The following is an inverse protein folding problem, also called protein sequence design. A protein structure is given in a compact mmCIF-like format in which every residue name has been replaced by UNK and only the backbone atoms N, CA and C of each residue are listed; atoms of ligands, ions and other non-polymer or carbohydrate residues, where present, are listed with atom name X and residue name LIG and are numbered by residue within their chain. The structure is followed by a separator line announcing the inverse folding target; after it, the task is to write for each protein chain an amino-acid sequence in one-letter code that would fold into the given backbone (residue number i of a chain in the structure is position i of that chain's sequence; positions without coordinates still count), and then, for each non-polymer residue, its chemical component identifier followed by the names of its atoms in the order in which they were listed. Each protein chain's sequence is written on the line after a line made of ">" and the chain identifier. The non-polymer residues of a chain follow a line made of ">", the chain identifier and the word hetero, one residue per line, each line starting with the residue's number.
data_IF_962607803385
#
_entry.id   IF_962607803385
#
_cell.length_a   1.000
_cell.length_b   1.000
_cell.length_c   1.000
_cell.angle_alpha   90.00
_cell.angle_beta   90.00
_cell.angle_gamma   90.00
#
_symmetry.space_group_name_H-M   'P 1'
#
loop_
_entity.id
_entity.type
_entity.pdbx_description
1 polymer ?
#
# COMPACT_ATOMS: atom_id res chain seq x y z
N UNK A 1 -32.01 -12.32 20.77
CA UNK A 1 -30.64 -12.53 20.57
C UNK A 1 -30.42 -12.92 18.78
N UNK A 2 -30.17 -11.41 18.54
CA UNK A 2 -29.92 -11.54 17.22
C UNK A 2 -28.66 -10.54 17.00
N UNK A 3 -27.63 -10.58 17.00
CA UNK A 3 -26.46 -9.71 17.00
C UNK A 3 -25.13 -10.18 16.24
N UNK A 4 -25.27 -11.42 15.81
CA UNK A 4 -23.78 -11.69 15.01
C UNK A 4 -23.22 -10.92 13.55
N UNK A 5 -24.51 -10.72 13.11
CA UNK A 5 -24.48 -10.46 11.70
C UNK A 5 -24.08 -9.10 11.14
N UNK A 6 -24.07 -7.80 11.95
CA UNK A 6 -23.38 -6.67 12.07
C UNK A 6 -22.17 -6.53 12.09
N UNK A 7 -21.85 -7.51 13.12
CA UNK A 7 -20.31 -7.19 13.57
C UNK A 7 -19.44 -7.48 12.63
N UNK A 8 -19.60 -8.90 12.26
CA UNK A 8 -18.80 -9.77 10.84
C UNK A 8 -18.71 -8.85 9.79
N UNK A 9 -19.87 -8.00 9.48
CA UNK A 9 -20.06 -6.96 8.22
C UNK A 9 -19.05 -5.93 7.97
N UNK A 10 -19.30 -5.17 9.21
CA UNK A 10 -18.47 -4.07 9.85
C UNK A 10 -16.71 -4.42 10.25
N UNK A 11 -16.34 -5.78 10.64
CA UNK A 11 -14.84 -6.14 10.40
C UNK A 11 -14.72 -6.22 8.68
N UNK A 12 -15.72 -7.09 8.66
CA UNK A 12 -15.16 -7.55 6.68
C UNK A 12 -14.80 -5.71 5.81
N UNK A 13 -15.82 -5.06 6.42
CA UNK A 13 -15.35 -3.32 5.66
C UNK A 13 -14.74 -3.00 6.25
N UNK A 14 -13.58 -3.14 7.35
CA UNK A 14 -12.43 -2.73 7.78
C UNK A 14 -11.43 -3.18 7.18
N UNK A 15 -11.45 -4.73 6.99
CA UNK A 15 -10.04 -5.25 6.70
C UNK A 15 -10.18 -5.36 4.93
N UNK A 16 -11.29 -5.00 4.23
CA UNK A 16 -11.42 -4.66 3.14
C UNK A 16 -10.61 -3.36 3.01
N UNK A 17 -10.99 -2.43 3.85
CA UNK A 17 -10.58 -0.78 3.18
C UNK A 17 -8.76 -0.84 4.41
N UNK A 18 -8.42 -1.77 4.68
CA UNK A 18 -7.14 -1.87 5.36
C UNK A 18 -6.42 -2.57 4.14
N UNK A 19 -6.82 -3.56 3.84
CA UNK A 19 -6.11 -4.49 2.72
C UNK A 19 -5.21 -4.30 1.14
N UNK A 20 -5.59 -3.30 0.96
CA UNK A 20 -5.26 -2.26 -0.28
C UNK A 20 -4.47 -1.71 0.20
N UNK A 21 -3.69 -0.68 1.05
CA UNK A 21 -3.24 -0.28 1.91
C UNK A 21 -1.72 -0.89 2.15
N UNK A 22 -2.17 -2.08 3.02
CA UNK A 22 -0.87 -2.94 3.17
C UNK A 22 -0.11 -3.52 2.35
N UNK A 23 -0.88 -3.83 1.08
CA UNK A 23 -0.54 -4.66 -0.19
C UNK A 23 0.41 -3.55 -0.86
N UNK A 24 -0.24 -2.15 -1.03
CA UNK A 24 0.51 -1.10 -1.75
C UNK A 24 1.81 -1.04 -0.59
N UNK A 25 1.46 -0.92 0.34
CA UNK A 25 2.87 -0.76 1.11
C UNK A 25 4.16 -2.01 1.29
N UNK A 26 3.50 -3.14 1.45
CA UNK A 26 4.58 -4.38 0.75
C UNK A 26 4.87 -4.98 0.05
N UNK A 27 3.83 -3.95 -1.39
CA UNK A 27 4.92 -4.52 -2.56
C UNK A 27 5.95 -3.47 -2.99
N UNK A 28 5.40 -2.14 -2.60
CA UNK A 28 6.55 -1.05 -2.48
C UNK A 28 7.89 -1.41 -1.72
N UNK A 29 8.05 -2.17 -1.03
CA UNK A 29 8.90 -2.69 -0.14
C UNK A 29 9.65 -3.76 -0.93
N UNK A 30 8.85 -4.56 -1.41
CA UNK A 30 9.50 -5.44 -2.21
C UNK A 30 10.18 -5.05 -3.81
N UNK A 31 9.62 -3.96 -4.30
CA UNK A 31 9.92 -3.57 -5.19
C UNK A 31 11.14 -2.30 -4.59
N UNK A 32 11.57 -2.08 -4.27
CA UNK A 32 12.64 -1.40 -3.61
C UNK A 32 13.94 -2.61 -3.14
N UNK A 33 13.65 -3.97 -2.52
CA UNK A 33 14.46 -4.42 -2.42
C UNK A 33 15.26 -5.27 -4.09
N UNK A 34 13.73 -5.29 -5.08
CA UNK A 34 14.36 -5.74 -6.39
C UNK A 34 15.16 -4.63 -6.87
N UNK A 35 15.35 -2.84 -6.83
CA UNK A 35 15.69 -2.03 -7.40
C UNK A 35 16.76 -2.45 -6.97
N UNK A 36 17.25 -2.48 -5.82
CA UNK A 36 19.08 -2.97 -5.06
C UNK A 36 19.41 -4.03 -5.53
N UNK A 37 18.63 -4.91 -5.77
CA UNK A 37 19.12 -6.24 -6.64
C UNK A 37 19.76 -6.03 -7.48
N UNK A 38 18.56 -5.44 -8.73
CA UNK A 38 19.13 -5.19 -10.17
C UNK A 38 20.07 -3.93 -10.07
N UNK A 39 20.94 -2.84 -9.00
CA UNK A 39 21.61 -2.01 -8.99
C UNK A 39 22.68 -2.85 -8.61
N UNK A 40 23.20 -4.11 -7.71
CA UNK A 40 23.74 -5.30 -7.76
C UNK A 40 24.41 -5.97 -8.50
N UNK A 41 23.36 -6.30 -9.84
CA UNK A 41 23.18 -7.14 -10.64
C UNK A 41 24.03 -6.16 -11.71
N UNK A 42 23.61 -5.09 -11.73
CA UNK A 42 24.25 -4.02 -12.78
C UNK A 42 25.70 -3.80 -12.97
N UNK A 43 26.20 -3.37 -11.45
CA UNK A 43 27.46 -3.60 -11.07
C UNK A 43 28.38 -4.85 -11.18
N UNK A 44 27.61 -6.13 -10.61
CA UNK A 44 28.41 -7.12 -10.74
C UNK A 44 28.82 -7.25 -12.58
N UNK A 45 27.96 -7.03 -13.44
CA UNK A 45 27.49 -7.72 -14.79
C UNK A 45 28.21 -6.83 -15.84
N UNK A 46 28.51 -5.52 -15.04
CA UNK A 46 28.91 -4.89 -15.76
C UNK A 46 28.12 -4.37 -17.10
N UNK A 47 26.59 -4.70 -17.03
CA UNK A 47 25.39 -4.51 -17.57
C UNK A 47 24.49 -3.28 -17.30
N UNK A 48 24.93 -2.46 -18.08
CA UNK A 48 23.97 -1.00 -18.19
C UNK A 48 22.26 -1.26 -17.71
N UNK A 49 21.91 -1.89 -18.88
CA UNK A 49 20.54 -1.87 -19.11
C UNK A 49 19.88 -2.49 -17.64
N UNK A 50 20.39 -3.21 -16.96
CA UNK A 50 19.88 -3.19 -15.31
C UNK A 50 19.64 -1.57 -14.75
N UNK A 51 20.29 -1.09 -15.18
CA UNK A 51 19.81 0.47 -14.33
C UNK A 51 18.54 0.56 -14.99
N UNK A 52 17.96 0.34 -15.83
CA UNK A 52 16.39 0.58 -16.80
C UNK A 52 15.32 -0.23 -15.09
N UNK A 53 16.19 -1.54 -15.10
CA UNK A 53 15.07 -2.31 -14.19
C UNK A 53 15.64 -1.63 -12.65
N UNK A 54 16.33 -1.06 -12.17
CA UNK A 54 16.79 -0.56 -10.95
C UNK A 54 15.34 0.99 -10.61
N UNK A 55 15.73 1.82 -11.91
CA UNK A 55 14.63 3.12 -11.62
C UNK A 55 13.53 2.84 -12.08
N UNK A 56 12.53 2.25 -12.82
CA UNK A 56 11.88 1.36 -13.03
C UNK A 56 10.77 0.60 -11.36
N UNK A 57 11.65 0.10 -11.07
CA UNK A 57 11.31 -0.63 -10.02
C UNK A 57 11.15 0.59 -8.54
N UNK A 58 12.36 0.97 -8.83
CA UNK A 58 12.12 2.60 -7.86
C UNK A 58 11.21 3.64 -7.81
N UNK A 59 10.43 3.92 -9.01
CA UNK A 59 9.70 4.90 -9.18
C UNK A 59 9.06 4.06 -9.13
N UNK A 60 7.93 2.86 -9.03
CA UNK A 60 7.01 1.69 -9.03
C UNK A 60 6.98 1.83 -7.25
N UNK A 61 7.82 1.05 -6.52
CA UNK A 61 8.08 1.49 -5.17
C UNK A 61 7.69 2.41 -4.82
N UNK A 62 8.10 4.01 -5.09
CA UNK A 62 7.96 5.27 -5.00
C UNK A 62 6.13 5.62 -4.87
N UNK A 63 6.03 5.16 -6.14
CA UNK A 63 4.19 5.22 -5.84
C UNK A 63 3.26 4.91 -5.71
N UNK A 64 3.67 3.24 -5.24
CA UNK A 64 3.07 2.56 -3.82
C UNK A 64 3.04 2.65 -2.71
N UNK A 65 4.25 3.14 -2.16
CA UNK A 65 4.36 3.78 -0.99
C UNK A 65 3.45 5.58 -1.05
N UNK A 66 3.18 5.88 -2.21
CA UNK A 66 2.43 7.15 -2.17
C UNK A 66 1.04 7.02 -2.13
N UNK A 67 0.60 5.75 -2.62
CA UNK A 67 -0.38 4.97 -2.53
C UNK A 67 -1.08 4.62 -1.36
N UNK A 68 -0.17 4.22 -0.98
CA UNK A 68 -0.59 3.30 0.51
C UNK A 68 -0.56 4.43 1.97
N UNK A 69 0.02 5.63 1.83
CA UNK A 69 -0.08 6.50 2.49
C UNK A 69 -1.88 7.77 1.92
N UNK A 70 -1.82 7.72 0.46
CA UNK A 70 -3.12 7.88 0.11
C UNK A 70 -4.69 7.61 0.94
N UNK A 71 -4.14 5.89 0.97
CA UNK A 71 -5.40 4.78 1.32
C UNK A 71 -5.41 5.45 2.91
N UNK A 72 -4.31 5.45 3.48
CA UNK A 72 -4.31 5.69 5.21
C UNK A 72 -5.34 7.12 5.53
N UNK A 73 -4.45 7.88 4.83
CA UNK A 73 -5.35 9.34 5.06
C UNK A 73 -7.12 9.32 4.64
N UNK A 74 -6.87 8.77 3.05
CA UNK A 74 -8.72 8.71 3.20
C UNK A 74 -9.57 7.78 4.05
N UNK A 75 -8.80 6.68 5.12
CA UNK A 75 -9.75 5.77 5.78
C UNK A 75 -9.86 6.96 7.07
N UNK A 76 -8.71 7.91 6.84
CA UNK A 76 -9.19 8.66 8.55
C UNK A 76 -9.96 10.05 7.85
N UNK A 77 -10.03 10.43 6.95
CA UNK A 77 -10.63 11.47 6.34
C UNK A 77 -12.35 10.67 6.55
N UNK A 78 -12.68 9.62 6.04
CA UNK A 78 -13.88 9.06 5.87
C UNK A 78 -14.46 8.43 7.55
N UNK A 79 -13.50 8.26 8.73
CA UNK A 79 -13.57 7.99 9.86
C UNK A 79 -14.25 9.50 10.76
N UNK A 80 -13.54 10.61 10.53
CA UNK A 80 -13.91 11.71 11.07
C UNK A 80 -15.39 12.16 10.52
N UNK A 81 -15.96 11.67 8.72
CA UNK A 81 -16.97 12.06 8.50
C UNK A 81 -18.40 11.04 9.05
N UNK A 82 -18.12 9.70 9.69
CA UNK A 82 -19.43 8.92 10.60
C UNK A 82 -19.48 9.35 11.59
N UNK A 83 -18.06 10.04 12.74
CA UNK A 83 -18.45 10.73 13.98
C UNK A 83 -19.66 12.24 13.93
N UNK A 84 -18.82 12.75 12.49
CA UNK A 84 -20.20 13.84 12.63
C UNK A 84 -21.28 13.49 12.01
N UNK A 85 -22.10 12.26 11.77
CA UNK A 85 -23.31 12.12 11.25
C UNK A 85 -24.60 11.64 12.83
N UNK A 86 -23.57 10.64 13.09
CA UNK A 86 -23.87 9.87 14.65
C UNK A 86 -23.61 11.35 15.86
N UNK A 87 -23.51 12.79 15.66
CA UNK A 87 -24.07 13.35 16.86
C UNK A 87 -25.11 14.52 16.32
N UNK A 88 -25.89 14.06 15.00
CA UNK A 88 -26.82 15.07 14.64
C UNK A 88 -28.51 13.95 15.19
#
# INVERSE_FOLDING_TARGET
>A
MHEPVQITVLEEGKIWGMLPRELAYASGGVLFLLAAGFAVAAFLTQQWWFFGGTVLAGITGAALQALSVYLRDLAYANSDLIEDEDER
#
